data_IF_995299429000
#
_entry.id   IF_995299429000
#
_cell.length_a   1.000
_cell.length_b   1.000
_cell.length_c   1.000
_cell.angle_alpha   90.00
_cell.angle_beta   90.00
_cell.angle_gamma   90.00
#
_symmetry.space_group_name_H-M   'P 1'
#
loop_
_entity.id
_entity.type
_entity.pdbx_description
1 polymer ?
#
# COMPACT_ATOMS: atom_id res chain seq x y z
N UNK A 1 1.71 -0.48 8.31
CA UNK A 1 1.98 0.50 9.42
C UNK A 1 1.39 1.93 8.83
N UNK A 2 1.18 2.94 9.61
CA UNK A 2 0.45 4.45 9.26
C UNK A 2 1.64 4.94 9.96
N UNK A 3 1.66 6.16 9.85
CA UNK A 3 2.40 7.66 9.98
C UNK A 3 0.94 8.09 10.65
N UNK A 4 0.45 8.66 11.94
CA UNK A 4 -0.54 9.52 12.78
C UNK A 4 -0.04 10.98 11.98
N UNK A 5 -1.38 11.39 11.34
CA UNK A 5 -1.77 12.77 11.45
C UNK A 5 -3.03 12.91 12.04
N UNK A 6 -2.89 13.45 13.23
CA UNK A 6 -4.41 13.57 14.15
C UNK A 6 -4.86 15.27 13.87
N UNK A 7 -6.24 15.26 13.57
CA UNK A 7 -7.20 16.11 13.64
C UNK A 7 -7.93 16.51 12.30
N UNK A 8 -8.95 16.98 12.80
CA UNK A 8 -10.57 17.52 13.54
C UNK A 8 -11.69 17.06 12.99
N UNK A 9 -12.95 16.60 13.94
CA UNK A 9 -14.46 16.25 13.40
C UNK A 9 -14.58 17.39 12.90
N UNK A 10 -15.91 17.44 11.66
CA UNK A 10 -17.00 18.08 11.96
C UNK A 10 -18.00 17.00 10.61
N UNK A 11 -18.90 16.18 11.74
CA UNK A 11 -20.05 17.41 12.10
C UNK A 11 -21.21 16.95 10.43
N UNK A 12 -21.86 15.71 10.27
CA UNK A 12 -23.67 16.01 9.81
C UNK A 12 -24.72 16.98 8.62
N UNK A 13 -25.03 16.15 8.17
CA UNK A 13 -26.43 16.50 7.60
C UNK A 13 -26.39 17.41 6.70
N UNK A 14 -26.48 17.02 5.20
CA UNK A 14 -27.70 17.88 4.01
C UNK A 14 -27.93 16.94 3.22
N UNK A 15 -29.33 16.14 3.84
CA UNK A 15 -30.03 16.01 3.17
C UNK A 15 -30.76 16.44 3.37
N UNK A 16 -31.82 17.14 1.96
CA UNK A 16 -32.83 17.77 1.79
C UNK A 16 -33.06 19.32 1.33
N UNK A 17 -32.69 19.43 0.14
CA UNK A 17 -33.57 20.60 -0.59
C UNK A 17 -33.41 20.35 -1.90
N UNK A 18 -34.65 19.51 -2.30
CA UNK A 18 -34.80 19.66 -4.10
C UNK A 18 -35.63 20.96 -3.91
N UNK A 19 -36.39 21.50 -5.17
CA UNK A 19 -37.21 22.00 -5.59
C UNK A 19 -37.16 23.52 -5.13
N UNK A 20 -36.61 24.18 -6.19
CA UNK A 20 -37.33 25.63 -6.47
C UNK A 20 -36.80 25.67 -7.85
N UNK A 21 -36.89 25.32 -9.01
CA UNK A 21 -37.01 26.17 -10.16
C UNK A 21 -37.92 27.02 -10.93
N UNK A 22 -37.57 27.87 -11.21
CA UNK A 22 -38.00 28.88 -12.22
C UNK A 22 -38.86 30.24 -11.39
N UNK A 23 -37.98 31.00 -11.57
CA UNK A 23 -38.23 32.45 -11.93
C UNK A 23 -37.05 33.33 -11.70
N UNK A 24 -36.97 33.57 -12.96
CA UNK A 24 -35.97 35.43 -13.43
C UNK A 24 -36.74 35.78 -14.50
N UNK A 25 -37.05 36.91 -14.28
CA UNK A 25 -36.65 38.07 -15.28
C UNK A 25 -36.34 39.34 -15.07
N UNK A 26 -35.30 39.46 -16.19
CA UNK A 26 -34.45 40.97 -16.72
C UNK A 26 -34.85 41.50 -15.61
N UNK A 27 -32.89 42.33 -15.39
CA UNK A 27 -32.58 43.54 -15.44
C UNK A 27 -31.50 43.65 -15.84
N UNK A 28 -31.60 45.20 -16.91
CA UNK A 28 -30.41 45.82 -18.11
C UNK A 28 -29.32 46.35 -16.41
N UNK A 29 -28.03 46.56 -17.16
CA UNK A 29 -26.91 46.24 -16.19
C UNK A 29 -26.60 47.70 -15.91
N UNK A 30 -25.95 47.97 -14.67
CA UNK A 30 -24.81 48.60 -14.14
C UNK A 30 -23.15 47.95 -14.60
N UNK A 31 -22.37 48.66 -15.02
CA UNK A 31 -20.91 48.50 -14.56
C UNK A 31 -20.67 49.35 -13.16
N UNK A 32 -20.48 48.84 -12.55
CA UNK A 32 -19.57 49.37 -11.01
C UNK A 32 -18.65 48.36 -10.56
N UNK A 33 -17.37 48.56 -10.19
CA UNK A 33 -16.57 48.38 -9.67
C UNK A 33 -17.09 47.44 -8.31
N UNK A 34 -16.45 46.19 -7.74
CA UNK A 34 -17.65 46.20 -6.65
C UNK A 34 -15.94 44.34 -6.27
N UNK A 35 -16.10 44.60 -4.82
CA UNK A 35 -14.66 43.84 -4.33
C UNK A 35 -14.65 42.28 -4.68
N UNK A 36 -13.19 42.18 -5.03
CA UNK A 36 -13.26 40.23 -4.98
C UNK A 36 -13.74 39.73 -3.27
N UNK A 37 -14.78 38.74 -3.31
CA UNK A 37 -15.52 37.96 -2.06
C UNK A 37 -14.01 38.03 -1.23
N UNK A 38 -13.91 38.41 0.04
CA UNK A 38 -12.95 38.55 0.39
C UNK A 38 -12.63 36.90 1.33
N UNK A 39 -10.96 37.03 1.00
CA UNK A 39 -9.95 35.99 1.56
C UNK A 39 -10.28 36.28 2.81
N UNK A 40 -10.99 34.76 3.50
CA UNK A 40 -10.73 34.45 4.99
C UNK A 40 -8.91 34.40 5.06
N UNK A 41 -8.55 35.71 5.59
CA UNK A 41 -6.97 35.44 6.26
C UNK A 41 -6.94 34.59 7.85
N UNK A 42 -6.68 33.49 6.72
CA UNK A 42 -6.15 32.47 8.03
C UNK A 42 -4.67 33.20 8.78
N UNK A 43 -5.38 34.12 9.62
CA UNK A 43 -3.62 34.35 10.35
C UNK A 43 -3.43 33.44 11.47
N UNK A 44 -2.06 33.06 10.82
CA UNK A 44 -1.04 32.26 11.67
C UNK A 44 -0.90 31.21 10.66
N UNK A 45 0.37 31.31 9.69
CA UNK A 45 0.50 30.25 8.67
C UNK A 45 1.23 28.92 10.14
N UNK A 46 0.80 27.81 9.78
CA UNK A 46 0.79 26.34 10.40
C UNK A 46 1.10 26.09 9.31
N UNK A 47 2.20 25.50 8.76
CA UNK A 47 2.83 24.91 8.46
C UNK A 47 3.04 23.38 9.69
N UNK A 48 2.50 22.71 8.40
CA UNK A 48 2.42 20.85 9.05
C UNK A 48 3.71 20.56 9.92
N UNK A 49 4.45 20.61 10.73
CA UNK A 49 5.81 19.48 11.07
C UNK A 49 5.99 18.54 9.89
N UNK A 50 7.19 19.47 8.79
CA UNK A 50 7.62 18.59 8.17
C UNK A 50 8.28 17.29 8.89
N UNK A 51 7.57 15.85 8.77
CA UNK A 51 8.03 14.71 9.10
C UNK A 51 9.23 14.31 8.66
N UNK A 52 10.50 14.82 9.06
CA UNK A 52 11.59 14.14 8.62
C UNK A 52 11.98 13.02 8.63
N UNK A 53 11.39 12.18 7.99
CA UNK A 53 12.19 11.03 8.03
C UNK A 53 13.05 10.74 7.15
N UNK A 54 14.18 10.40 8.28
CA UNK A 54 15.85 10.02 7.36
C UNK A 54 15.79 9.03 6.21
N UNK A 55 15.90 9.30 5.33
CA UNK A 55 15.94 7.96 4.23
C UNK A 55 16.63 7.10 4.87
N UNK A 56 16.10 5.80 4.92
CA UNK A 56 16.12 4.64 5.10
C UNK A 56 17.02 3.90 4.18
N UNK A 57 18.36 3.86 4.06
CA UNK A 57 19.68 3.25 4.03
C UNK A 57 19.91 1.98 3.62
N UNK A 58 19.46 1.16 4.49
CA UNK A 58 19.61 -0.47 4.49
C UNK A 58 18.43 -0.68 5.28
N UNK A 59 18.48 -2.04 5.36
CA UNK A 59 17.39 -2.94 5.66
C UNK A 59 17.45 -3.24 6.95
N UNK A 60 18.95 -2.77 8.12
CA UNK A 60 18.83 -2.97 9.12
C UNK A 60 17.73 -1.80 10.08
N UNK A 61 18.24 -0.61 9.77
CA UNK A 61 17.22 0.37 9.66
C UNK A 61 15.69 0.39 9.39
N UNK A 62 14.85 0.42 8.00
CA UNK A 62 14.13 -0.31 8.12
C UNK A 62 13.56 -1.28 9.09
N UNK A 63 13.90 -2.61 9.24
CA UNK A 63 13.72 -3.65 10.74
C UNK A 63 13.51 -3.14 11.50
N UNK A 64 14.66 -2.46 12.07
CA UNK A 64 14.15 -1.54 13.28
C UNK A 64 13.10 -0.69 13.49
N UNK A 65 13.05 0.40 12.48
CA UNK A 65 11.61 0.72 12.74
C UNK A 65 10.60 0.05 12.59
N UNK A 66 10.09 -1.10 11.74
CA UNK A 66 9.26 -1.95 12.09
C UNK A 66 9.73 -2.91 13.31
N UNK A 67 10.40 -2.88 13.82
CA UNK A 67 10.10 -4.09 14.62
C UNK A 67 9.75 -3.82 16.41
N UNK A 68 9.21 -2.36 16.29
CA UNK A 68 8.11 -2.02 17.45
C UNK A 68 7.31 -1.93 17.39
N UNK A 69 6.17 -2.60 18.00
CA UNK A 69 4.85 -2.53 18.35
C UNK A 69 4.39 -1.47 19.12
N UNK A 70 3.90 -0.35 18.14
CA UNK A 70 3.43 0.53 18.71
C UNK A 70 1.82 0.46 18.82
N UNK A 71 0.77 -0.25 18.38
CA UNK A 71 -0.61 -0.64 18.62
C UNK A 71 -0.68 -2.06 18.06
N UNK A 72 -1.21 -2.17 19.74
CA UNK A 72 -1.91 -4.03 19.60
C UNK A 72 -2.92 -4.16 18.75
N UNK A 73 -3.09 -5.63 18.07
CA UNK A 73 -4.34 -6.24 17.48
C UNK A 73 -5.14 -6.98 18.10
N UNK A 74 -6.55 -6.99 18.59
CA UNK A 74 -6.97 -8.02 19.46
C UNK A 74 -8.37 -8.99 18.17
N UNK A 75 -8.18 -8.62 16.97
CA UNK A 75 -8.95 -9.28 15.94
C UNK A 75 -7.69 -10.00 15.30
N UNK A 76 -7.07 -11.23 15.25
CA UNK A 76 -6.11 -10.92 14.03
C UNK A 76 -6.41 -12.72 13.06
N UNK A 77 -6.71 -12.30 11.87
CA UNK A 77 -6.77 -13.19 10.90
C UNK A 77 -5.94 -13.71 10.28
N UNK A 78 -5.27 -14.85 10.46
CA UNK A 78 -4.45 -15.65 9.23
C UNK A 78 -4.56 -16.41 8.02
N UNK A 79 -4.26 -15.69 7.08
CA UNK A 79 -4.52 -16.25 5.67
C UNK A 79 -2.84 -16.98 4.89
N UNK A 80 -2.95 -18.02 4.36
CA UNK A 80 -2.44 -19.39 4.18
C UNK A 80 -1.67 -19.96 5.42
N UNK A 81 -2.32 -19.83 6.57
CA UNK A 81 -2.15 -20.78 7.70
C UNK A 81 -2.35 -21.87 7.75
N UNK A 82 -2.59 -22.86 7.07
CA UNK A 82 -3.25 -24.04 7.38
C UNK A 82 -2.42 -24.84 5.94
N UNK A 83 -1.97 -26.25 6.28
CA UNK A 83 -1.47 -27.08 4.65
C UNK A 83 -2.46 -26.90 3.60
N UNK A 84 -2.06 -26.73 2.26
CA UNK A 84 -0.98 -27.40 1.70
C UNK A 84 0.69 -25.70 2.39
N UNK A 85 -0.29 -24.73 2.79
CA UNK A 85 0.25 -23.24 2.10
C UNK A 85 1.99 -23.60 3.28
N UNK A 86 3.04 -23.03 3.05
CA UNK A 86 3.99 -22.51 3.65
C UNK A 86 4.33 -21.48 4.85
N UNK A 87 4.86 -22.22 6.32
CA UNK A 87 5.06 -21.02 6.95
C UNK A 87 4.98 -19.43 6.41
N UNK A 88 6.21 -19.43 5.79
CA UNK A 88 6.00 -18.33 4.96
C UNK A 88 4.77 -17.45 4.34
N UNK A 89 4.51 -18.29 4.14
CA UNK A 89 3.22 -18.08 3.05
C UNK A 89 2.48 -17.22 3.81
N UNK A 90 2.34 -17.46 5.07
CA UNK A 90 1.36 -16.90 6.15
C UNK A 90 1.37 -15.44 6.51
N UNK A 91 0.05 -14.72 6.00
CA UNK A 91 0.02 -13.03 6.52
C UNK A 91 -0.88 -12.92 7.56
N UNK A 92 -0.88 -12.01 8.39
CA UNK A 92 -1.52 -12.07 9.51
C UNK A 92 -2.43 -10.24 8.98
N UNK A 93 -3.82 -10.23 9.29
CA UNK A 93 -4.70 -9.50 9.12
C UNK A 93 -5.23 -8.86 10.23
N UNK A 94 -5.53 -7.87 10.82
CA UNK A 94 -5.82 -7.33 12.02
C UNK A 94 -7.58 -6.43 11.39
N UNK A 95 -7.94 -7.54 12.02
CA UNK A 95 -9.52 -6.59 11.92
C UNK A 95 -10.12 -6.25 12.78
N UNK A 96 -9.51 -5.35 13.44
CA UNK A 96 -10.06 -4.56 14.93
C UNK A 96 -11.01 -3.46 13.93
N UNK A 97 -12.38 -3.17 14.47
CA UNK A 97 -13.16 -1.86 14.46
C UNK A 97 -11.94 -0.51 13.67
N UNK A 98 -11.43 -0.41 14.18
CA UNK A 98 -10.10 0.94 13.73
C UNK A 98 -9.72 0.97 12.47
N UNK A 99 -9.31 -0.22 11.38
CA UNK A 99 -9.22 -0.70 10.27
C UNK A 99 -10.46 -0.78 9.54
N UNK A 100 -11.34 -1.45 10.08
CA UNK A 100 -12.65 -1.39 9.61
C UNK A 100 -12.27 -2.06 7.66
N UNK A 101 -11.57 -3.34 8.19
CA UNK A 101 -11.60 -4.05 6.74
C UNK A 101 -13.03 -5.12 7.19
N UNK A 102 -13.56 -5.15 5.45
CA UNK A 102 -14.99 -5.78 5.90
C UNK A 102 -14.66 -7.05 4.56
N UNK A 103 -15.25 -8.03 5.29
CA UNK A 103 -15.69 -9.40 3.92
C UNK A 103 -16.51 -8.40 2.86
N UNK A 104 -16.11 -9.12 1.18
CA UNK A 104 -17.09 -8.47 0.45
C UNK A 104 -16.75 -6.92 -0.05
N UNK A 105 -16.27 -6.00 0.56
CA UNK A 105 -15.71 -4.69 0.44
C UNK A 105 -14.54 -4.15 0.92
N UNK A 106 -13.47 -5.18 0.63
CA UNK A 106 -12.41 -4.99 0.65
C UNK A 106 -11.29 -4.94 -0.88
N UNK A 107 -10.05 -4.11 -0.59
CA UNK A 107 -9.33 -4.18 -1.84
C UNK A 107 -8.06 -4.50 -0.91
N UNK A 108 -7.42 -5.37 -1.27
CA UNK A 108 -6.01 -6.03 -1.47
C UNK A 108 -5.14 -6.15 -2.62
N UNK A 109 -4.01 -4.92 -2.12
CA UNK A 109 -2.97 -5.46 -3.45
C UNK A 109 -1.77 -6.31 -2.81
N UNK A 110 -1.27 -7.27 -3.73
CA UNK A 110 -0.51 -8.06 -3.26
C UNK A 110 0.85 -8.50 -4.03
N UNK A 111 2.15 -8.13 -3.37
CA UNK A 111 3.17 -8.37 -4.34
C UNK A 111 4.25 -9.20 -4.11
N UNK A 112 5.08 -10.06 -4.83
CA UNK A 112 5.54 -11.12 -4.43
C UNK A 112 4.30 -12.52 -4.53
N UNK A 113 3.53 -13.21 -5.57
CA UNK A 113 2.90 -14.06 -5.32
C UNK A 113 3.77 -15.27 -4.99
N UNK A 114 5.53 -15.47 -6.27
CA UNK A 114 5.82 -16.44 -6.47
C UNK A 114 5.14 -17.79 -7.08
N UNK A 115 5.22 -19.15 -6.19
CA UNK A 115 4.81 -19.97 -7.27
C UNK A 115 3.41 -20.49 -6.34
N UNK A 116 3.09 -19.85 -5.16
CA UNK A 116 1.82 -20.03 -4.08
C UNK A 116 0.81 -18.79 -4.27
N UNK A 117 -0.22 -19.37 -4.51
CA UNK A 117 -1.56 -18.33 -4.47
C UNK A 117 -2.45 -18.88 -3.32
N UNK A 118 -1.79 -19.72 -2.24
CA UNK A 118 -2.80 -19.78 -0.95
C UNK A 118 -3.43 -18.47 -0.25
N UNK A 119 -2.32 -17.48 -0.02
CA UNK A 119 -2.72 -16.08 0.20
C UNK A 119 -3.72 -15.32 -0.48
N UNK A 120 -3.61 -15.23 -1.54
CA UNK A 120 -4.72 -14.18 -2.53
C UNK A 120 -5.84 -15.29 -2.57
N UNK A 121 -5.58 -16.36 -2.59
CA UNK A 121 -6.82 -17.09 -3.04
C UNK A 121 -7.96 -17.38 -1.36
N UNK A 122 -7.57 -17.16 -0.14
CA UNK A 122 -8.03 -17.05 0.76
C UNK A 122 -8.69 -15.88 1.02
N UNK A 123 -7.96 -14.22 0.77
CA UNK A 123 -8.63 -13.27 0.98
C UNK A 123 -8.91 -13.03 -0.01
N UNK A 124 -9.51 -13.63 -1.05
CA UNK A 124 -10.47 -13.55 -2.36
C UNK A 124 -11.99 -14.06 -1.80
N UNK A 125 -11.28 -15.82 -1.48
CA UNK A 125 -12.62 -16.61 -0.44
C UNK A 125 -13.18 -15.41 0.41
N UNK A 126 -12.70 -14.68 1.14
CA UNK A 126 -12.85 -13.68 2.19
C UNK A 126 -13.36 -12.65 2.09
N UNK A 127 -13.23 -12.38 0.21
CA UNK A 127 -14.29 -12.02 -0.27
C UNK A 127 -13.92 -9.91 -0.65
N UNK A 128 -12.77 -10.05 -0.75
CA UNK A 128 -11.70 -8.91 -1.05
C UNK A 128 -11.49 -9.35 -2.86
N UNK A 129 -11.81 -7.87 -2.87
CA UNK A 129 -11.19 -7.60 -4.35
C UNK A 129 -9.39 -7.62 -4.33
N UNK A 130 -8.48 -8.81 -5.19
CA UNK A 130 -7.25 -8.57 -4.97
C UNK A 130 -6.56 -8.00 -6.69
N UNK A 131 -5.92 -7.26 -6.40
CA UNK A 131 -4.84 -6.93 -7.74
C UNK A 131 -3.32 -7.49 -7.11
N UNK A 132 -3.11 -8.31 -7.63
CA UNK A 132 -1.64 -9.45 -7.07
C UNK A 132 -0.99 -9.07 -8.79
N UNK A 133 0.09 -8.79 -8.33
CA UNK A 133 1.61 -8.23 -8.60
C UNK A 133 2.70 -9.11 -8.89
N UNK A 134 3.86 -9.80 -9.60
CA UNK A 134 5.01 -10.87 -10.11
C UNK A 134 5.42 -10.61 -11.08
N UNK A 135 6.30 -10.40 -10.98
CA UNK A 135 7.39 -10.45 -12.11
C UNK A 135 7.86 -12.04 -12.31
N UNK A 136 7.77 -12.48 -11.41
CA UNK A 136 8.94 -14.32 -11.67
C UNK A 136 8.36 -14.78 -11.81
N UNK A 137 7.17 -15.51 -11.69
CA UNK A 137 6.55 -16.51 -12.08
C UNK A 137 6.48 -16.95 -13.30
N UNK A 138 6.87 -16.13 -14.50
CA UNK A 138 6.81 -16.68 -15.73
C UNK A 138 5.02 -16.20 -16.46
N UNK A 139 3.93 -15.79 -15.45
CA UNK A 139 3.10 -15.59 -15.82
C UNK A 139 2.75 -14.09 -16.95
N UNK A 140 1.58 -14.06 -17.37
CA UNK A 140 1.07 -12.74 -18.63
C UNK A 140 0.23 -12.48 -17.69
N UNK A 141 -0.57 -11.27 -17.68
CA UNK A 141 -1.53 -10.42 -16.54
C UNK A 141 -2.58 -11.50 -17.38
N UNK A 142 -3.30 -11.68 -16.20
CA UNK A 142 -4.56 -12.52 -16.47
C UNK A 142 -5.77 -12.32 -14.62
N UNK A 143 -6.89 -13.06 -15.24
CA UNK A 143 -7.60 -13.12 -14.14
C UNK A 143 -7.39 -14.84 -13.14
N UNK A 144 -7.32 -14.56 -12.24
CA UNK A 144 -7.47 -15.71 -11.30
C UNK A 144 -8.56 -16.05 -10.63
N UNK A 145 -9.81 -16.79 -11.28
CA UNK A 145 -11.27 -16.39 -10.84
C UNK A 145 -12.13 -14.66 -10.49
N UNK A 146 -13.02 -14.61 -9.76
CA UNK A 146 -13.74 -13.39 -10.09
C UNK A 146 -13.09 -12.44 -9.35
N UNK A 147 -12.24 -12.68 -8.45
CA UNK A 147 -11.56 -11.39 -7.46
C UNK A 147 -10.10 -11.43 -7.29
N UNK A 148 -9.71 -12.09 -8.27
CA UNK A 148 -8.23 -12.09 -8.83
C UNK A 148 -7.83 -11.27 -9.91
N UNK A 149 -7.02 -10.27 -10.26
CA UNK A 149 -6.39 -9.53 -11.42
C UNK A 149 -5.08 -9.46 -11.29
N UNK A 150 -4.21 -10.73 -12.40
CA UNK A 150 -2.95 -10.86 -11.75
C UNK A 150 -2.02 -9.62 -12.77
N UNK A 151 -1.10 -9.02 -12.22
CA UNK A 151 -0.21 -8.40 -13.08
C UNK A 151 1.26 -8.74 -13.17
N UNK A 152 1.83 -8.80 -14.50
CA UNK A 152 3.54 -9.28 -14.94
C UNK A 152 4.23 -8.10 -14.78
N UNK A 153 3.93 -7.80 -13.66
CA UNK A 153 5.11 -6.18 -13.05
C UNK A 153 5.81 -6.56 -11.71
N UNK A 154 6.76 -6.43 -10.98
CA UNK A 154 7.39 -5.63 -10.08
C UNK A 154 7.11 -4.22 -9.58
N UNK A 155 7.44 -4.18 -8.17
CA UNK A 155 6.94 -3.10 -7.69
C UNK A 155 8.67 -2.64 -7.27
N UNK A 156 8.95 -1.16 -7.43
CA UNK A 156 9.96 -0.56 -7.19
C UNK A 156 10.03 0.99 -6.80
N UNK A 157 11.14 1.65 -7.05
CA UNK A 157 10.88 3.22 -7.06
C UNK A 157 11.34 3.52 -8.30
N UNK A 158 11.35 3.14 -9.35
CA UNK A 158 11.16 3.65 -10.20
C UNK A 158 10.73 2.25 -11.45
N UNK A 159 10.43 2.89 -12.89
CA UNK A 159 9.79 2.32 -13.70
C UNK A 159 11.12 1.33 -14.94
N UNK A 160 11.34 0.35 -15.35
CA UNK A 160 12.43 -0.52 -15.89
C UNK A 160 12.75 -1.38 -15.54
N UNK A 161 13.37 -2.47 -16.15
CA UNK A 161 13.64 -3.68 -15.53
C UNK A 161 14.77 -3.66 -14.87
N UNK A 162 14.78 -4.91 -13.54
CA UNK A 162 16.32 -5.13 -12.68
C UNK A 162 16.08 -6.56 -12.90
N UNK A 163 17.10 -7.31 -12.15
CA UNK A 163 17.06 -8.07 -11.54
C UNK A 163 16.47 -8.86 -10.37
N UNK A 164 15.72 -9.79 -10.21
CA UNK A 164 14.89 -10.70 -9.34
C UNK A 164 15.21 -11.37 -8.89
N UNK A 165 15.11 -12.00 -7.56
CA UNK A 165 15.39 -13.10 -6.83
C UNK A 165 16.49 -13.26 -6.49
N UNK A 166 16.47 -14.35 -5.39
CA UNK A 166 17.60 -14.22 -3.87
C UNK A 166 19.04 -15.27 -4.79
N UNK A 167 19.73 -14.70 -4.53
CA UNK A 167 21.51 -15.87 -5.18
C UNK A 167 21.24 -17.11 -4.23
N UNK A 168 20.32 -17.16 -3.10
CA UNK A 168 20.23 -18.48 -2.24
C UNK A 168 19.72 -19.64 -2.85
N UNK A 169 18.79 -19.25 -3.95
CA UNK A 169 17.89 -19.80 -5.05
C UNK A 169 18.29 -20.49 -6.21
N UNK A 170 19.49 -19.50 -6.30
CA UNK A 170 20.07 -20.05 -7.51
C UNK A 170 19.21 -19.44 -9.71
N UNK A 171 17.96 -18.54 -8.92
CA UNK A 171 17.31 -18.17 -9.86
C UNK A 171 17.14 -16.82 -10.00
N UNK A 172 17.59 -16.49 -11.12
CA UNK A 172 17.56 -14.68 -11.16
C UNK A 172 17.26 -14.82 -12.19
N UNK A 173 16.01 -13.83 -12.89
CA UNK A 173 15.55 -13.43 -13.70
C UNK A 173 15.61 -11.68 -14.16
N UNK A 174 14.92 -11.41 -15.25
CA UNK A 174 14.88 -9.80 -15.54
C UNK A 174 13.63 -9.85 -15.49
N UNK A 175 13.53 -8.65 -14.15
CA UNK A 175 12.06 -8.44 -14.27
C UNK A 175 11.56 -7.14 -14.61
N UNK A 176 10.42 -6.76 -15.49
CA UNK A 176 9.92 -5.49 -15.52
C UNK A 176 9.19 -5.13 -13.63
N UNK A 177 9.25 -3.86 -13.38
CA UNK A 177 9.24 -3.27 -12.37
C UNK A 177 8.29 -1.64 -12.65
N UNK A 178 8.11 -1.47 -11.97
CA UNK A 178 7.22 -0.02 -11.45
C UNK A 178 7.16 0.65 -9.79
N UNK A 179 6.59 2.13 -10.33
CA UNK A 179 6.43 2.36 -8.80
C UNK A 179 4.69 2.20 -8.83
N UNK A 180 4.68 2.13 -7.22
CA UNK A 180 3.19 2.16 -6.66
C UNK A 180 2.41 2.96 -6.98
N UNK A 181 2.66 4.46 -7.62
CA UNK A 181 1.61 4.99 -8.12
C UNK A 181 1.50 4.82 -9.65
N UNK A 182 2.41 4.23 -10.69
CA UNK A 182 1.95 3.39 -11.42
C UNK A 182 1.51 2.41 -11.76
N UNK A 183 1.53 1.37 -10.66
CA UNK A 183 0.66 -0.01 -10.54
C UNK A 183 -0.09 0.18 -9.93
N UNK A 184 -1.06 1.45 -9.30
CA UNK A 184 -2.28 1.77 -8.95
C UNK A 184 -2.77 2.00 -10.71
N UNK A 185 -2.47 3.15 -10.88
CA UNK A 185 -3.00 3.93 -12.74
C UNK A 185 -3.05 2.62 -13.22
N UNK A 186 -2.03 1.43 -13.47
CA UNK A 186 -2.13 0.20 -14.65
C UNK A 186 -3.31 -0.68 -13.87
N UNK A 187 -3.77 -1.04 -13.00
CA UNK A 187 -4.78 -1.33 -12.61
C UNK A 187 -6.58 -1.32 -12.16
N UNK A 188 -6.08 0.50 -12.24
CA UNK A 188 -7.26 1.04 -12.31
C UNK A 188 -8.00 1.18 -11.15
N UNK A 189 -7.01 1.32 -9.84
CA UNK A 189 -6.93 1.27 -8.79
C UNK A 189 -6.80 3.25 -8.42
N UNK A 190 -6.88 3.96 -8.79
CA UNK A 190 -6.06 5.35 -8.57
C UNK A 190 -7.27 5.76 -7.74
N UNK A 191 -6.74 6.21 -6.43
CA UNK A 191 -7.71 6.89 -5.60
C UNK A 191 -8.47 6.35 -4.73
N UNK A 192 -8.21 4.62 -5.03
CA UNK A 192 -9.25 3.60 -3.90
C UNK A 192 -7.96 3.81 -2.56
N UNK A 193 -9.15 3.95 -1.50
CA UNK A 193 -8.71 3.05 -0.33
C UNK A 193 -7.71 1.50 -0.85
N UNK A 194 -6.35 1.11 -0.07
CA UNK A 194 -6.09 -0.38 0.22
C UNK A 194 -6.46 -0.39 1.15
N UNK A 195 -7.46 -1.21 1.43
CA UNK A 195 -7.16 -2.06 3.03
C UNK A 195 -5.83 -2.88 3.37
N UNK A 196 -5.39 -3.85 2.40
CA UNK A 196 -4.64 -4.67 2.75
C UNK A 196 -3.37 -4.17 1.39
N UNK A 197 -1.86 -3.59 2.34
CA UNK A 197 -0.80 -4.04 1.26
C UNK A 197 0.08 -4.91 1.77
N UNK A 198 0.41 -6.21 0.67
CA UNK A 198 0.98 -6.84 1.08
C UNK A 198 2.59 -6.81 0.38
N UNK A 199 3.66 -6.77 0.83
CA UNK A 199 4.81 -6.66 0.31
C UNK A 199 5.62 -7.94 0.16
N UNK A 200 5.94 -9.14 -0.12
CA UNK A 200 6.52 -10.03 0.05
C UNK A 200 7.33 -10.57 -1.35
N UNK A 201 8.14 -9.34 -1.69
CA UNK A 201 8.89 -9.08 -2.56
C UNK A 201 10.76 -9.07 -2.20
N UNK A 202 11.43 -9.98 -3.25
CA UNK A 202 12.86 -9.91 -2.85
C UNK A 202 13.05 -8.52 -3.47
N UNK A 203 13.70 -8.14 -2.04
CA UNK A 203 14.88 -7.26 -2.47
C UNK A 203 14.05 -5.29 -2.68
N UNK A 204 13.21 -5.21 -2.95
CA UNK A 204 12.38 -4.21 -3.11
C UNK A 204 11.62 -3.45 -2.28
N UNK A 205 11.38 -4.02 -1.08
CA UNK A 205 11.13 -3.43 0.44
C UNK A 205 11.15 -2.15 0.55
N UNK A 206 12.38 -1.78 0.80
CA UNK A 206 13.44 -0.67 0.39
C UNK A 206 13.41 0.19 -0.10
N UNK A 207 12.94 0.12 -1.90
CA UNK A 207 12.85 0.88 -2.56
C UNK A 207 11.43 1.14 -2.42
N UNK A 208 10.70 0.56 -2.22
CA UNK A 208 8.78 0.89 -2.13
C UNK A 208 8.80 2.11 -1.01
N UNK A 209 9.45 1.72 -0.01
CA UNK A 209 9.63 2.37 1.02
C UNK A 209 10.84 4.07 0.65
N UNK A 210 11.26 4.10 0.19
CA UNK A 210 11.75 5.22 -0.58
C UNK A 210 11.43 5.89 -1.38
N UNK A 211 10.53 5.73 -2.23
CA UNK A 211 9.79 6.40 -3.51
C UNK A 211 8.35 6.61 -2.03
N UNK A 212 8.03 5.81 -1.69
CA UNK A 212 6.46 6.59 -0.66
C UNK A 212 7.20 7.49 -0.02
N UNK A 213 8.43 7.69 0.91
CA UNK A 213 9.01 8.77 1.50
C UNK A 213 9.15 9.91 1.43
N UNK A 214 9.71 9.85 -0.22
CA UNK A 214 10.32 11.35 -0.73
C UNK A 214 9.66 11.97 -2.37
N UNK A 215 8.61 10.41 -2.90
CA UNK A 215 8.00 11.04 -3.74
C UNK A 215 6.45 11.14 -3.73
N UNK A 216 6.10 10.03 -3.31
CA UNK A 216 4.69 9.89 -3.21
C UNK A 216 4.06 10.03 -1.93
N UNK A 217 4.95 10.20 -0.75
CA UNK A 217 3.59 10.09 0.42
C UNK A 217 3.00 10.30 0.93
N UNK A 218 2.00 10.41 -0.33
CA UNK A 218 0.16 10.74 -0.53
C UNK A 218 -0.14 9.77 -0.44
N UNK A 219 0.14 8.63 -1.23
CA UNK A 219 -0.33 7.29 -0.87
C UNK A 219 -0.61 6.67 -0.09
N UNK A 220 0.68 7.02 0.85
CA UNK A 220 0.57 6.32 2.02
C UNK A 220 -1.39 6.47 2.95
N UNK A 221 -1.39 7.50 2.96
CA UNK A 221 -2.77 7.77 3.25
C UNK A 221 -4.32 7.10 2.86
N UNK A 222 -3.55 6.86 1.72
CA UNK A 222 -4.68 5.44 1.22
C UNK A 222 -4.45 4.15 1.69
N UNK A 223 -3.49 3.51 2.38
CA UNK A 223 -3.21 2.64 2.96
C UNK A 223 -3.87 2.18 4.33
N UNK A 224 -4.34 0.95 4.53
CA UNK A 224 -5.05 0.64 6.11
C UNK A 224 -3.73 0.01 6.65
N UNK A 225 -3.29 -1.14 5.60
CA UNK A 225 -2.57 -2.09 6.40
C UNK A 225 -1.37 -2.33 5.79
N UNK A 226 -0.22 -2.63 6.79
CA UNK A 226 1.12 -2.87 5.09
C UNK A 226 1.21 -4.13 5.85
N UNK A 227 1.46 -5.34 5.26
CA UNK A 227 2.12 -6.19 5.85
C UNK A 227 3.66 -6.96 4.94
N UNK A 228 4.18 -6.75 5.51
CA UNK A 228 5.58 -6.74 4.82
C UNK A 228 6.46 -8.37 5.33
N UNK A 229 7.51 -8.51 4.72
CA UNK A 229 8.30 -9.46 4.47
C UNK A 229 9.71 -8.94 4.40
N UNK A 230 10.45 -8.64 5.17
CA UNK A 230 11.75 -8.35 4.61
C UNK A 230 12.68 -9.20 4.47
N UNK A 231 13.20 -9.46 2.83
CA UNK A 231 13.97 -10.27 2.69
C UNK A 231 15.57 -9.59 2.86
N UNK A 232 16.38 -10.31 3.43
CA UNK A 232 18.00 -10.06 3.50
C UNK A 232 18.86 -11.00 2.05
N UNK A 233 19.41 -10.27 1.58
CA UNK A 233 20.61 -11.04 0.82
C UNK A 233 21.61 -11.30 2.09
N UNK A 234 21.51 -12.67 2.30
CA UNK A 234 22.77 -13.03 3.07
C UNK A 234 23.59 -13.62 1.73
N UNK A 235 24.89 -12.80 1.87
CA UNK A 235 25.94 -12.96 1.07
C UNK A 235 27.24 -12.94 2.05
N UNK A 236 26.80 -13.47 3.12
CA UNK A 236 27.13 -13.75 4.53
C UNK A 236 27.23 -15.18 5.37
N UNK A 237 26.35 -16.02 4.87
CA UNK A 237 25.64 -17.47 5.55
C UNK A 237 26.93 -18.15 6.18
N UNK A 238 28.11 -18.12 5.98
CA UNK A 238 28.95 -19.68 5.36
C UNK A 238 29.80 -19.43 6.89
N UNK A 239 30.56 -18.12 7.44
CA UNK A 239 31.61 -18.05 8.13
C UNK A 239 30.92 -17.92 9.81
N UNK A 240 29.72 -18.16 10.78
CA UNK A 240 29.36 -17.91 11.83
C UNK A 240 29.43 -19.56 11.99
N UNK A 241 29.08 -20.74 11.36
CA UNK A 241 29.32 -22.17 11.88
C UNK A 241 30.72 -22.41 12.43
N UNK A 242 31.69 -22.05 12.05
CA UNK A 242 33.09 -22.57 12.59
C UNK A 242 33.66 -22.45 13.60
N UNK A 243 33.13 -21.19 14.50
CA UNK A 243 34.03 -21.04 15.73
C UNK A 243 33.16 -21.07 16.70
N UNK A 244 32.00 -22.22 16.97
CA UNK A 244 31.66 -22.58 17.92
C UNK A 244 32.05 -23.61 18.07
N UNK A 245 32.90 -24.47 17.44
CA UNK A 245 33.13 -25.91 17.33
C UNK A 245 34.97 -25.78 18.32
N UNK A 246 35.51 -25.19 18.61
CA UNK A 246 36.77 -25.02 19.24
C UNK A 246 36.81 -25.35 20.92
#
# INVERSE_FOLDING_TARGET
MIVTARGILAATLILLLFIFLHLLPHYRGVERGGNAPQRYKLGGGWSPPKCFIKPLSNLTELRHYFSKSEAPCTNLKAFAAAPPASSGDRKLMCLDPYYNIRPGSCLVLSFGVGQSWHFEDEVAEFGCEVAAFDPTNGLKDHKRGDKISFYSVGISNFRGSKLLGMMRYGKKTVGAVDRYENLLARAGLQGRVVDYLKLDVELSELEFFQDMFFNSPHLLAGVKQIAMEVHHDDEGGEQERQENSS
#
